data_IF_169331920250
#
_entry.id   IF_169331920250
#
_cell.length_a   1.000
_cell.length_b   1.000
_cell.length_c   1.000
_cell.angle_alpha   90.00
_cell.angle_beta   90.00
_cell.angle_gamma   90.00
#
_symmetry.space_group_name_H-M   'P 1'
#
loop_
_entity.id
_entity.type
_entity.pdbx_description
1 polymer ?
#
# COMPACT_ATOMS: atom_id res chain seq x y z
N UNK A 1 -39.70 43.60 69.02
CA UNK A 1 -40.46 42.23 68.36
C UNK A 1 -39.96 42.93 67.07
N UNK A 2 -39.60 42.13 65.99
CA UNK A 2 -39.04 40.88 65.72
C UNK A 2 -39.74 40.46 64.33
N UNK A 3 -39.13 41.07 62.90
CA UNK A 3 -39.35 40.39 61.81
C UNK A 3 -38.45 40.46 61.17
N UNK A 4 -37.77 39.40 60.84
CA UNK A 4 -36.56 39.51 60.02
C UNK A 4 -37.17 39.62 58.17
N UNK A 5 -36.89 40.74 57.49
CA UNK A 5 -36.73 40.55 55.83
C UNK A 5 -35.74 39.68 55.76
N UNK A 6 -36.38 38.27 55.24
CA UNK A 6 -35.28 37.48 54.37
C UNK A 6 -34.96 37.61 52.79
N UNK A 7 -34.26 38.53 52.57
CA UNK A 7 -34.11 38.83 51.06
C UNK A 7 -33.24 37.51 50.45
N UNK A 8 -34.41 36.73 49.96
CA UNK A 8 -33.61 35.61 49.04
C UNK A 8 -32.34 36.06 48.46
N UNK A 9 -31.38 36.04 48.57
CA UNK A 9 -30.21 35.96 47.94
C UNK A 9 -29.30 34.75 46.97
N UNK A 10 -30.14 34.74 45.52
CA UNK A 10 -29.26 33.99 44.68
C UNK A 10 -28.29 33.73 44.83
N UNK A 11 -27.22 33.51 45.81
CA UNK A 11 -26.39 32.98 45.77
C UNK A 11 -25.69 32.12 44.17
N UNK A 12 -25.43 33.13 43.30
CA UNK A 12 -24.46 32.02 42.32
C UNK A 12 -23.42 31.44 42.94
N UNK A 13 -23.68 29.91 43.37
CA UNK A 13 -22.08 29.02 43.99
C UNK A 13 -22.01 28.57 42.39
N UNK A 14 -20.88 29.32 42.10
CA UNK A 14 -20.07 29.04 40.90
C UNK A 14 -19.27 27.62 41.72
N UNK A 15 -19.78 26.48 41.33
CA UNK A 15 -19.29 25.38 42.00
C UNK A 15 -17.94 25.05 41.13
N UNK A 16 -16.42 25.24 41.43
CA UNK A 16 -15.91 25.17 40.64
C UNK A 16 -15.31 23.05 40.53
N UNK A 17 -15.69 23.01 39.25
CA UNK A 17 -15.58 21.12 38.08
C UNK A 17 -16.42 20.57 38.20
N UNK A 18 -17.82 21.81 38.00
CA UNK A 18 -19.23 21.09 36.79
C UNK A 18 -18.22 21.14 35.16
N UNK A 19 -17.22 20.00 34.79
CA UNK A 19 -17.43 19.56 33.69
C UNK A 19 -17.17 20.58 32.48
N UNK A 20 -16.04 21.31 31.87
CA UNK A 20 -16.18 21.30 30.37
C UNK A 20 -16.04 19.92 29.65
N UNK A 21 -17.26 19.86 29.37
CA UNK A 21 -17.39 18.73 28.74
C UNK A 21 -17.03 19.44 27.10
N UNK A 22 -15.81 19.46 26.89
CA UNK A 22 -15.11 20.06 25.70
C UNK A 22 -16.01 19.73 24.16
N UNK A 23 -16.79 20.74 24.25
CA UNK A 23 -17.57 21.33 23.38
C UNK A 23 -17.30 20.93 21.72
N UNK A 24 -16.11 19.97 21.67
CA UNK A 24 -15.34 19.78 20.46
C UNK A 24 -16.38 18.36 20.30
N UNK A 25 -17.34 18.20 19.33
CA UNK A 25 -17.71 16.90 19.02
C UNK A 25 -17.01 15.29 18.97
N UNK A 26 -15.45 15.67 19.28
CA UNK A 26 -14.56 14.99 18.71
C UNK A 26 -13.61 14.50 19.16
N UNK A 27 -13.56 13.24 19.79
CA UNK A 27 -12.11 13.02 20.84
C UNK A 27 -10.94 13.03 20.29
N UNK A 28 -10.00 13.71 21.40
CA UNK A 28 -8.91 13.71 21.22
C UNK A 28 -7.74 12.57 21.35
N UNK A 29 -8.43 11.48 21.86
CA UNK A 29 -7.28 10.29 22.24
C UNK A 29 -7.79 9.53 21.17
N UNK A 30 -7.97 9.36 19.75
CA UNK A 30 -7.94 8.75 18.82
C UNK A 30 -6.38 8.21 18.49
N UNK A 31 -6.69 6.93 18.68
CA UNK A 31 -5.11 5.98 18.02
C UNK A 31 -4.83 6.90 17.19
N UNK A 32 -3.20 6.29 16.64
CA UNK A 32 -2.70 6.17 14.82
C UNK A 32 -3.38 5.72 13.98
N UNK A 33 -3.97 6.33 12.83
CA UNK A 33 -4.64 6.08 11.84
C UNK A 33 -5.69 5.43 11.50
N UNK A 34 -6.17 6.53 12.67
CA UNK A 34 -7.97 6.94 13.22
C UNK A 34 -8.55 8.31 13.06
N UNK A 35 -9.78 8.23 13.11
CA UNK A 35 -10.40 9.80 13.16
C UNK A 35 -11.44 9.57 13.79
N UNK A 36 -11.83 10.88 14.78
CA UNK A 36 -12.88 10.90 15.45
C UNK A 36 -14.44 10.40 14.79
N UNK A 37 -15.55 9.99 15.64
CA UNK A 37 -16.35 9.86 14.71
C UNK A 37 -17.50 10.90 15.68
N UNK A 38 -17.15 11.04 16.91
CA UNK A 38 -17.99 11.81 17.86
C UNK A 38 -17.05 11.85 19.17
N UNK A 39 -17.38 12.58 19.82
CA UNK A 39 -16.60 12.89 21.25
C UNK A 39 -16.21 11.73 22.01
N UNK A 40 -17.22 10.70 22.29
CA UNK A 40 -16.20 9.17 22.93
C UNK A 40 -15.88 8.41 22.02
N UNK A 41 -16.20 8.50 20.36
CA UNK A 41 -15.72 7.22 19.46
C UNK A 41 -14.57 7.76 18.03
N UNK A 42 -13.70 6.94 18.01
CA UNK A 42 -12.97 6.64 16.60
C UNK A 42 -13.81 5.72 15.77
N UNK A 43 -12.58 5.81 14.65
CA UNK A 43 -13.05 4.87 13.34
C UNK A 43 -11.56 4.84 12.80
N UNK A 44 -11.14 3.64 12.55
CA UNK A 44 -9.89 3.49 11.77
C UNK A 44 -9.91 4.22 10.14
N UNK A 45 -8.81 4.94 9.68
CA UNK A 45 -8.71 5.58 8.69
C UNK A 45 -9.39 4.48 7.45
N UNK A 46 -9.38 4.23 6.44
CA UNK A 46 -9.23 3.78 5.06
C UNK A 46 -7.98 3.12 4.79
N UNK A 47 -7.65 1.95 4.55
CA UNK A 47 -6.62 0.90 4.88
C UNK A 47 -6.34 0.37 5.88
N UNK A 48 -7.37 0.60 7.10
CA UNK A 48 -6.77 0.07 8.39
C UNK A 48 -7.91 -0.49 8.88
N UNK A 49 -7.28 -1.16 10.15
CA UNK A 49 -8.73 -2.25 10.66
C UNK A 49 -8.05 -2.29 12.41
N UNK A 50 -9.00 -2.36 13.06
CA UNK A 50 -8.76 -2.87 14.59
C UNK A 50 -9.98 -3.58 14.89
N UNK A 51 -9.76 -4.84 15.98
CA UNK A 51 -10.57 -5.48 16.46
C UNK A 51 -12.08 -5.19 16.52
N UNK A 52 -12.64 -3.94 17.10
CA UNK A 52 -13.45 -3.18 16.99
C UNK A 52 -13.87 -2.32 15.87
N UNK A 53 -14.90 -2.25 15.10
CA UNK A 53 -15.45 -1.40 14.13
C UNK A 53 -15.27 0.27 14.42
N UNK A 54 -15.86 0.50 15.45
CA UNK A 54 -15.80 1.53 16.56
C UNK A 54 -14.94 1.61 17.74
N UNK A 55 -13.83 2.11 18.13
CA UNK A 55 -12.82 2.57 19.14
C UNK A 55 -13.20 3.24 20.01
N UNK A 56 -13.90 2.90 21.13
CA UNK A 56 -13.91 3.70 22.59
C UNK A 56 -13.08 3.59 23.32
N UNK A 57 -11.80 3.30 23.04
CA UNK A 57 -10.88 3.09 23.97
C UNK A 57 -9.25 3.64 23.65
N UNK A 58 -8.46 4.70 24.09
CA UNK A 58 -6.87 4.70 23.53
C UNK A 58 -5.77 3.63 23.16
N UNK A 59 -6.16 2.57 23.95
CA UNK A 59 -4.87 1.62 23.58
C UNK A 59 -5.58 0.62 22.49
N UNK A 60 -6.89 0.43 21.85
CA UNK A 60 -7.11 -0.35 20.63
C UNK A 60 -6.38 0.53 19.38
N UNK A 61 -6.03 -0.39 18.59
CA UNK A 61 -4.43 -0.02 17.24
C UNK A 61 -5.66 0.09 15.75
N UNK A 62 -5.44 0.71 15.24
CA UNK A 62 -5.27 0.37 13.67
C UNK A 62 -4.23 0.13 12.99
N UNK A 63 -4.67 -0.92 12.42
CA UNK A 63 -3.36 -1.89 11.91
C UNK A 63 -3.69 -1.51 10.30
N UNK A 64 -2.81 -1.18 9.83
CA UNK A 64 -2.63 -1.68 8.19
C UNK A 64 -3.10 -2.91 7.68
N UNK A 65 -4.04 -3.09 6.86
CA UNK A 65 -4.98 -4.07 5.83
C UNK A 65 -3.92 -4.56 4.96
N UNK A 66 -3.80 -5.78 4.51
CA UNK A 66 -2.40 -6.34 3.85
C UNK A 66 -3.91 -6.09 2.63
N UNK A 67 -4.01 -6.05 1.68
CA UNK A 67 -4.78 -6.13 0.47
C UNK A 67 -4.37 -7.32 -0.05
N UNK A 68 -2.74 -7.65 -0.09
CA UNK A 68 -2.10 -8.58 -0.64
C UNK A 68 -2.40 -9.99 -0.32
N UNK A 69 -2.49 -10.04 0.88
CA UNK A 69 -2.89 -11.23 1.76
C UNK A 69 -4.36 -11.30 1.74
N UNK A 70 -5.01 -13.36 2.29
CA UNK A 70 -5.72 -13.60 2.14
C UNK A 70 -6.49 -12.56 4.09
N UNK A 71 -7.63 -12.10 3.90
CA UNK A 71 -8.62 -12.34 2.94
C UNK A 71 -8.88 -11.44 1.80
N UNK A 72 -8.47 -10.54 2.05
CA UNK A 72 -8.28 -9.47 0.73
C UNK A 72 -8.14 -9.58 -0.70
N UNK A 73 -6.70 -10.40 -0.41
CA UNK A 73 -6.28 -11.21 -1.87
C UNK A 73 -6.62 -10.60 -3.14
N UNK A 74 -6.64 -8.40 -3.35
CA UNK A 74 -7.02 -8.30 -4.59
C UNK A 74 -5.87 -8.81 -5.98
N UNK A 75 -6.61 -8.91 -6.92
CA UNK A 75 -6.42 -9.77 -8.04
C UNK A 75 -5.98 -7.92 -8.92
N UNK A 76 -4.67 -8.48 -8.86
CA UNK A 76 -3.79 -7.19 -9.88
C UNK A 76 -4.13 -7.46 -11.29
N UNK A 77 -4.41 -9.07 -11.69
CA UNK A 77 -4.39 -9.50 -13.23
C UNK A 77 -2.82 -10.41 -13.38
N UNK A 78 -2.99 -10.33 -14.90
CA UNK A 78 -1.73 -10.90 -15.43
C UNK A 78 -0.48 -10.22 -15.10
N UNK A 79 0.60 -11.10 -15.18
CA UNK A 79 1.66 -10.38 -15.23
C UNK A 79 1.93 -9.10 -14.36
N UNK A 80 1.76 -9.09 -13.39
CA UNK A 80 1.45 -8.34 -12.25
C UNK A 80 1.39 -8.84 -10.80
N UNK A 81 2.56 -7.94 -9.87
CA UNK A 81 2.56 -8.15 -8.29
C UNK A 81 2.15 -7.30 -7.81
N UNK A 82 1.01 -7.54 -6.72
CA UNK A 82 0.51 -7.23 -5.58
C UNK A 82 1.92 -6.43 -4.15
N UNK A 83 2.06 -5.21 -4.11
CA UNK A 83 2.72 -4.73 -3.00
C UNK A 83 1.57 -4.12 -2.32
N UNK A 84 2.05 -4.69 -0.38
CA UNK A 84 1.43 -3.65 0.25
C UNK A 84 1.84 -2.75 0.80
N UNK A 85 1.00 -1.29 0.83
CA UNK A 85 1.93 0.01 1.50
C UNK A 85 1.18 0.06 2.85
N UNK A 86 1.66 1.17 3.67
CA UNK A 86 0.54 1.43 5.09
C UNK A 86 -0.26 2.22 4.30
N UNK A 87 -1.54 2.09 4.49
CA UNK A 87 -3.35 2.14 4.40
C UNK A 87 -3.49 1.95 3.14
N UNK A 88 -2.71 1.51 2.26
CA UNK A 88 -3.39 0.88 0.78
C UNK A 88 -2.40 -0.45 0.09
N UNK A 89 -2.79 -0.45 -1.40
CA UNK A 89 -1.79 -1.48 -1.83
C UNK A 89 -1.13 -1.03 -3.49
N UNK A 90 -0.39 -1.36 -4.12
CA UNK A 90 -0.22 -1.01 -5.16
C UNK A 90 0.13 -2.40 -6.22
N UNK A 91 -0.47 -2.56 -7.34
CA UNK A 91 -0.24 -3.33 -8.41
C UNK A 91 0.38 -3.06 -9.12
N UNK A 92 1.96 -4.04 -9.12
CA UNK A 92 3.10 -3.10 -10.47
C UNK A 92 3.23 -4.27 -11.71
N UNK A 93 4.02 -4.04 -12.69
CA UNK A 93 3.83 -5.23 -13.29
C UNK A 93 5.32 -5.91 -12.66
N UNK A 94 4.96 -7.09 -13.18
CA UNK A 94 6.28 -8.26 -12.98
C UNK A 94 7.73 -8.07 -13.62
N UNK A 95 8.75 -8.25 -13.01
CA UNK A 95 10.02 -8.31 -13.80
C UNK A 95 9.77 -9.04 -15.50
N UNK A 96 10.44 -8.09 -16.49
CA UNK A 96 10.23 -8.41 -17.43
C UNK A 96 9.03 -8.28 -18.31
N UNK A 97 8.21 -7.39 -18.01
CA UNK A 97 6.95 -6.42 -17.94
C UNK A 97 6.77 -5.05 -17.95
N UNK A 98 6.22 -4.46 -18.84
CA UNK A 98 5.88 -3.11 -18.34
C UNK A 98 4.18 -2.59 -19.10
N UNK A 99 3.82 -1.79 -18.48
CA UNK A 99 2.97 -1.40 -18.57
C UNK A 99 2.62 -0.29 -19.87
N UNK A 100 2.01 -0.71 -20.87
CA UNK A 100 1.63 -0.24 -22.07
C UNK A 100 1.23 1.23 -22.03
N UNK A 101 0.22 1.87 -20.75
CA UNK A 101 -0.25 2.84 -20.43
C UNK A 101 0.55 3.62 -19.92
N UNK A 102 1.84 3.20 -19.52
CA UNK A 102 2.86 4.13 -18.80
C UNK A 102 2.36 4.34 -17.23
N UNK A 103 1.29 3.81 -17.02
CA UNK A 103 0.90 4.20 -15.57
C UNK A 103 1.90 2.77 -14.73
N UNK A 104 2.95 3.22 -14.34
CA UNK A 104 3.36 2.18 -13.19
C UNK A 104 3.21 1.35 -12.19
N UNK A 105 2.08 1.86 -11.55
CA UNK A 105 1.35 2.03 -10.66
C UNK A 105 0.10 1.21 -10.77
N UNK A 106 -1.00 0.91 -10.25
CA UNK A 106 -2.54 0.75 -10.84
C UNK A 106 -3.00 -0.12 -9.32
N UNK A 107 -4.63 -0.18 -9.72
CA UNK A 107 -4.67 -0.66 -8.36
C UNK A 107 -5.89 -1.95 -8.63
N UNK A 108 -6.21 -2.46 -9.77
CA UNK A 108 -6.85 -3.31 -9.65
C UNK A 108 -6.49 -4.06 -11.71
N UNK A 109 -7.41 -5.37 -11.57
CA UNK A 109 -6.95 -6.31 -12.62
C UNK A 109 -7.99 -5.15 -14.57
N UNK A 110 -8.19 -4.40 -13.87
CA UNK A 110 -9.38 -3.75 -15.64
C UNK A 110 -8.22 -2.37 -15.86
N UNK A 111 -7.35 -1.83 -14.91
CA UNK A 111 -6.53 -0.87 -14.67
C UNK A 111 -4.87 -1.61 -15.61
N UNK A 112 -5.29 -2.95 -15.56
CA UNK A 112 -3.46 -3.86 -15.93
C UNK A 112 -3.69 -3.62 -17.05
N UNK A 113 -2.23 -2.93 -17.64
CA UNK A 113 -1.73 -3.39 -19.50
C UNK A 113 -0.50 -3.50 -19.19
N UNK A 114 -0.05 -4.60 -18.65
CA UNK A 114 1.34 -4.80 -18.60
C UNK A 114 1.16 -6.07 -19.73
N UNK A 115 2.32 -5.56 -20.41
CA UNK A 115 2.73 -6.75 -21.49
C UNK A 115 4.46 -7.14 -21.78
N UNK A 116 4.59 -7.89 -21.88
CA UNK A 116 6.05 -8.32 -22.16
C UNK A 116 7.36 -7.32 -22.54
N UNK A 117 8.52 -7.49 -22.07
CA UNK A 117 9.58 -6.71 -22.69
C UNK A 117 10.14 -7.25 -23.94
N UNK A 118 10.50 -6.91 -24.74
CA UNK A 118 10.91 -7.59 -25.99
C UNK A 118 12.38 -6.90 -25.76
N UNK A 119 13.51 -7.54 -25.26
CA UNK A 119 14.75 -6.94 -24.59
C UNK A 119 15.77 -7.06 -25.92
N UNK A 120 15.37 -7.67 -26.65
CA UNK A 120 15.94 -8.08 -28.09
C UNK A 120 15.77 -6.91 -29.35
N UNK A 121 14.81 -5.66 -28.60
CA UNK A 121 14.27 -4.85 -29.88
C UNK A 121 14.23 -3.88 -28.85
N UNK A 122 14.24 -3.71 -27.67
CA UNK A 122 13.98 -2.32 -26.56
C UNK A 122 15.13 -1.64 -26.62
N UNK A 123 16.04 -1.61 -27.71
CA UNK A 123 17.18 -0.80 -28.07
C UNK A 123 18.50 -0.49 -26.89
N UNK A 124 18.52 -1.37 -25.98
CA UNK A 124 19.99 -2.13 -25.20
C UNK A 124 19.64 -3.53 -25.03
N UNK A 125 20.47 -4.04 -26.80
CA UNK A 125 21.08 -5.79 -26.95
C UNK A 125 21.44 -6.16 -25.74
N UNK A 126 20.98 -6.76 -24.66
CA UNK A 126 22.15 -7.09 -22.99
C UNK A 126 22.72 -7.90 -23.41
N UNK A 127 22.86 -8.98 -24.51
CA UNK A 127 23.46 -10.08 -25.10
C UNK A 127 24.95 -9.57 -25.55
N UNK A 128 25.83 -10.75 -25.25
CA UNK A 128 27.64 -10.22 -25.60
C UNK A 128 27.50 -10.52 -27.17
N UNK A 129 28.58 -10.17 -27.85
CA UNK A 129 28.86 -10.13 -29.14
C UNK A 129 28.57 -10.71 -29.88
N UNK A 130 29.24 -11.88 -29.44
CA UNK A 130 29.28 -13.84 -29.87
C UNK A 130 27.79 -14.42 -30.13
N UNK A 131 26.78 -13.65 -29.13
CA UNK A 131 25.75 -14.15 -28.88
C UNK A 131 24.20 -13.57 -29.93
N UNK A 132 23.34 -13.87 -30.09
CA UNK A 132 22.04 -13.61 -30.64
C UNK A 132 21.30 -13.45 -29.40
N UNK A 133 20.50 -12.93 -29.29
CA UNK A 133 19.60 -12.36 -28.40
C UNK A 133 18.19 -12.96 -28.87
N UNK A 134 17.46 -14.14 -28.38
CA UNK A 134 16.00 -14.51 -28.42
C UNK A 134 15.35 -13.96 -27.01
N UNK A 135 14.14 -13.25 -27.41
CA UNK A 135 13.18 -12.70 -26.61
C UNK A 135 12.24 -14.07 -26.14
N UNK A 136 11.47 -14.62 -24.92
CA UNK A 136 11.04 -15.59 -24.09
C UNK A 136 9.92 -14.37 -23.45
N UNK A 137 8.80 -14.70 -23.28
CA UNK A 137 7.67 -14.43 -22.20
C UNK A 137 8.17 -14.35 -21.05
N UNK A 138 8.50 -12.94 -20.74
CA UNK A 138 8.88 -12.07 -18.93
C UNK A 138 10.70 -12.44 -18.93
N UNK A 139 10.94 -12.98 -20.06
CA UNK A 139 12.80 -12.57 -20.02
C UNK A 139 13.32 -12.79 -21.32
N UNK A 140 14.37 -12.74 -21.44
CA UNK A 140 14.83 -13.65 -22.45
C UNK A 140 16.31 -14.54 -22.63
N UNK A 141 16.72 -14.95 -24.00
CA UNK A 141 18.16 -15.84 -23.88
C UNK A 141 18.97 -15.54 -24.21
N UNK A 142 20.32 -15.07 -24.29
CA UNK A 142 21.46 -14.89 -25.27
C UNK A 142 22.10 -16.53 -25.58
N UNK A 143 22.10 -16.51 -26.77
CA UNK A 143 22.53 -17.95 -27.46
C UNK A 143 23.45 -18.02 -28.37
N UNK A 144 24.82 -18.71 -28.65
CA UNK A 144 25.70 -18.69 -29.16
C UNK A 144 24.64 -18.63 -31.11
N UNK A 145 25.75 -17.70 -31.13
CA UNK A 145 25.79 -17.92 -33.03
C UNK A 145 25.86 -19.49 -33.53
N UNK A 146 25.39 -19.64 -34.79
CA UNK A 146 25.64 -20.47 -35.59
C UNK A 146 27.39 -21.42 -35.54
N UNK A 147 27.35 -22.50 -35.48
CA UNK A 147 28.92 -22.41 -35.12
C UNK A 147 29.45 -22.51 -34.28
N UNK A 148 29.43 -21.79 -33.32
CA UNK A 148 30.00 -20.93 -31.84
C UNK A 148 29.36 -22.04 -30.64
N UNK A 149 30.45 -22.34 -29.50
CA UNK A 149 29.99 -22.64 -28.30
C UNK A 149 30.35 -22.18 -27.29
N UNK A 150 29.84 -22.20 -26.40
CA UNK A 150 29.77 -21.03 -24.95
C UNK A 150 30.95 -21.88 -24.17
N UNK A 151 31.61 -20.71 -23.56
CA UNK A 151 32.72 -20.75 -23.25
C UNK A 151 32.52 -21.34 -21.82
N UNK A 152 33.62 -22.38 -21.18
CA UNK A 152 33.21 -23.09 -19.79
C UNK A 152 33.35 -22.51 -18.62
N UNK A 153 32.00 -22.67 -18.34
CA UNK A 153 31.59 -21.44 -16.77
C UNK A 153 30.13 -20.35 -17.28
N UNK A 154 29.92 -20.44 -18.86
CA UNK A 154 29.06 -19.48 -19.39
C UNK A 154 27.84 -20.17 -20.03
N UNK A 155 26.86 -20.77 -19.44
CA UNK A 155 25.82 -21.37 -20.41
C UNK A 155 25.08 -20.56 -20.76
N UNK A 156 24.47 -21.03 -21.86
CA UNK A 156 23.25 -19.96 -22.45
C UNK A 156 21.78 -19.51 -21.34
N UNK A 157 21.82 -18.63 -21.26
CA UNK A 157 21.05 -17.68 -20.54
C UNK A 157 20.79 -15.98 -20.72
N UNK A 158 19.95 -15.66 -19.96
CA UNK A 158 19.29 -13.88 -19.97
C UNK A 158 20.72 -13.56 -19.53
N UNK A 159 21.69 -13.85 -18.66
CA UNK A 159 23.05 -12.80 -18.40
C UNK A 159 24.02 -13.66 -19.36
N UNK A 160 25.05 -13.11 -19.21
CA UNK A 160 26.99 -13.46 -19.27
C UNK A 160 26.99 -14.51 -20.38
N UNK A 161 26.20 -14.92 -21.24
CA UNK A 161 26.22 -15.93 -22.51
C UNK A 161 27.50 -15.43 -22.65
N UNK A 162 28.61 -16.11 -23.25
CA UNK A 162 30.12 -15.60 -23.97
C UNK A 162 30.13 -17.06 -24.75
N UNK A 163 30.67 -16.98 -26.06
CA UNK A 163 31.03 -17.92 -27.16
C UNK A 163 31.88 -17.61 -28.05
N UNK A 164 33.00 -18.79 -27.84
CA UNK A 164 34.30 -19.18 -28.83
C UNK A 164 33.50 -19.86 -30.00
#
# INVERSE_FOLDING_TARGET
MGGRVFLAFCVWLTLPGAETQDSRGCARWCPQNSSCVNATACRCNPGFSSFSEIITTPTETCDDINECATPSKVSCGKFSDCWNTEGSYDCVCSPGYEPVSGAKTFKNESENTCQDVNECTSGQNPCHSSTHCLNNVGSYQCRCRPGWQPIPGSPNGPNNTVCE
#
